data_IF_808769403473
#
_entry.id   IF_808769403473
#
_cell.length_a   1.000
_cell.length_b   1.000
_cell.length_c   1.000
_cell.angle_alpha   90.00
_cell.angle_beta   90.00
_cell.angle_gamma   90.00
#
_symmetry.space_group_name_H-M   'P 1'
#
loop_
_entity.id
_entity.type
_entity.pdbx_description
1 polymer ?
#
# COMPACT_ATOMS: atom_id res chain seq x y z
N UNK A 1 3.50 -12.42 -7.73
CA UNK A 1 4.46 -10.78 -7.06
C UNK A 1 5.13 -11.14 -5.79
N UNK A 2 6.12 -10.44 -5.35
CA UNK A 2 6.93 -10.95 -3.98
C UNK A 2 6.43 -10.45 -2.96
N UNK A 3 6.47 -11.06 -2.25
CA UNK A 3 5.12 -11.15 -0.57
C UNK A 3 6.11 -11.71 0.29
N UNK A 4 6.05 -10.98 1.73
CA UNK A 4 6.05 -12.10 2.78
C UNK A 4 4.86 -12.00 3.58
N UNK A 5 4.43 -13.64 4.52
CA UNK A 5 4.01 -13.21 5.08
C UNK A 5 4.51 -13.32 6.91
N UNK A 6 3.93 -12.57 7.51
CA UNK A 6 3.54 -12.58 9.27
C UNK A 6 2.82 -13.36 10.01
N UNK A 7 3.10 -14.12 10.57
CA UNK A 7 1.64 -14.95 11.62
C UNK A 7 2.13 -15.59 12.59
N UNK A 8 1.07 -15.64 13.56
CA UNK A 8 0.93 -15.83 14.67
C UNK A 8 -0.22 -17.12 15.11
N UNK A 9 -0.48 -17.44 16.04
CA UNK A 9 -1.67 -18.19 16.48
C UNK A 9 -3.04 -17.96 15.92
N UNK A 10 -3.21 -16.65 16.18
CA UNK A 10 -4.53 -15.99 15.79
C UNK A 10 -4.61 -15.52 14.22
N UNK A 11 -3.59 -14.51 13.68
CA UNK A 11 -3.38 -14.04 12.12
C UNK A 11 -2.67 -14.63 11.61
N UNK A 12 -2.63 -14.63 10.07
CA UNK A 12 -1.71 -14.64 9.23
C UNK A 12 -1.77 -13.65 7.76
N UNK A 13 -1.14 -12.73 8.02
CA UNK A 13 -0.85 -11.24 6.88
C UNK A 13 0.04 -11.13 6.25
N UNK A 14 -0.51 -11.19 4.95
CA UNK A 14 0.05 -11.27 3.67
C UNK A 14 0.58 -9.84 3.47
N UNK A 15 1.90 -9.14 2.96
CA UNK A 15 2.50 -7.71 2.82
C UNK A 15 2.94 -8.45 0.96
N UNK A 16 3.04 -7.61 0.46
CA UNK A 16 3.39 -7.27 -0.83
C UNK A 16 4.66 -6.25 -1.04
N UNK A 17 5.97 -6.92 -1.21
CA UNK A 17 7.23 -5.80 -1.30
C UNK A 17 6.99 -4.69 -2.10
N UNK A 18 5.65 -4.94 -3.18
CA UNK A 18 5.46 -3.32 -3.68
C UNK A 18 4.96 -2.78 -2.90
N UNK A 19 5.42 -1.38 -2.90
CA UNK A 19 4.81 -0.46 -1.74
C UNK A 19 4.46 -0.99 -0.15
N UNK A 20 5.08 -1.93 -0.07
CA UNK A 20 4.42 -2.54 1.55
C UNK A 20 3.30 -2.99 1.85
N UNK A 21 2.24 -3.18 0.48
CA UNK A 21 1.33 -3.23 0.67
C UNK A 21 0.17 -4.16 1.77
N UNK A 22 -0.44 -4.00 2.65
CA UNK A 22 -0.93 -5.20 2.88
C UNK A 22 -2.04 -6.03 2.52
N UNK A 23 -2.08 -7.12 1.51
CA UNK A 23 -2.84 -7.52 0.91
C UNK A 23 -4.15 -8.60 1.44
N UNK A 24 -3.73 -9.12 2.63
CA UNK A 24 -4.44 -9.95 3.24
C UNK A 24 -4.22 -10.13 4.97
N UNK A 25 -5.17 -9.97 5.72
CA UNK A 25 -5.25 -9.90 6.82
C UNK A 25 -6.27 -10.88 7.08
N UNK A 26 -5.95 -12.54 7.88
CA UNK A 26 -6.70 -13.22 7.90
C UNK A 26 -6.66 -14.39 9.36
N UNK A 27 -7.96 -14.12 9.56
CA UNK A 27 -8.10 -14.90 11.40
C UNK A 27 -7.76 -16.56 10.66
N UNK A 28 -7.05 -17.33 11.27
CA UNK A 28 -6.89 -18.28 11.76
C UNK A 28 -7.60 -19.23 12.57
N UNK A 29 -9.00 -18.27 13.55
CA UNK A 29 -10.01 -19.13 13.81
C UNK A 29 -10.87 -19.71 13.11
N UNK A 30 -11.25 -18.91 11.83
CA UNK A 30 -12.11 -18.58 10.77
C UNK A 30 -12.39 -19.11 9.66
N UNK A 31 -11.10 -18.86 9.04
CA UNK A 31 -10.57 -18.23 8.03
C UNK A 31 -11.31 -16.86 7.27
N UNK A 32 -11.87 -15.95 8.12
CA UNK A 32 -12.11 -14.69 7.40
C UNK A 32 -11.20 -13.86 7.20
N UNK A 33 -11.05 -13.09 5.77
CA UNK A 33 -10.12 -12.21 5.52
C UNK A 33 -10.73 -10.82 5.51
N UNK A 34 -10.01 -9.94 6.13
CA UNK A 34 -10.52 -8.28 6.77
C UNK A 34 -10.31 -7.31 5.58
N UNK A 35 -9.33 -7.77 4.99
CA UNK A 35 -8.50 -6.62 4.29
C UNK A 35 -9.26 -6.83 2.52
N UNK A 36 -10.19 -6.07 1.78
CA UNK A 36 -10.52 -5.96 0.80
C UNK A 36 -10.08 -6.71 -0.53
N UNK A 37 -11.01 -7.97 -1.45
CA UNK A 37 -9.82 -8.40 -2.03
C UNK A 37 -9.06 -7.62 -3.20
N UNK A 38 -9.50 -5.78 -3.60
CA UNK A 38 -9.20 -5.22 -4.92
C UNK A 38 -9.62 -5.90 -5.97
N UNK A 39 -11.12 -6.03 -6.05
CA UNK A 39 -11.66 -6.22 -7.34
C UNK A 39 -11.61 -4.51 -8.10
N UNK A 40 -11.27 -5.40 -9.14
CA UNK A 40 -10.74 -3.74 -10.05
C UNK A 40 -12.08 -3.22 -10.36
N UNK A 41 -13.40 -4.22 -10.64
CA UNK A 41 -14.93 -3.33 -10.68
C UNK A 41 -15.08 -2.46 -9.70
N UNK A 42 -14.42 -2.58 -8.89
CA UNK A 42 -14.79 -1.51 -7.79
C UNK A 42 -13.59 -0.62 -6.91
N UNK A 43 -12.45 -1.41 -6.62
CA UNK A 43 -11.23 -0.70 -6.42
C UNK A 43 -10.35 -1.59 -6.26
N UNK A 44 -9.38 -1.79 -7.75
CA UNK A 44 -8.49 -2.51 -7.28
C UNK A 44 -7.06 -2.61 -6.86
N UNK A 45 -7.22 -2.15 -5.40
CA UNK A 45 -6.27 -1.87 -4.51
C UNK A 45 -6.18 -2.70 -3.48
N UNK A 46 -5.46 -2.62 -2.41
CA UNK A 46 -6.03 -3.36 -0.93
C UNK A 46 -5.67 -2.08 -0.13
N UNK A 47 -4.61 -2.13 0.62
CA UNK A 47 -4.36 -1.08 1.74
C UNK A 47 -2.83 -0.36 1.16
N UNK A 48 -2.93 0.59 0.09
CA UNK A 48 -1.90 1.53 -0.04
C UNK A 48 -1.03 2.06 0.60
N UNK A 49 -0.07 2.17 1.04
CA UNK A 49 0.94 3.47 1.35
C UNK A 49 0.90 4.89 1.15
N UNK A 50 0.78 6.06 1.38
CA UNK A 50 0.46 7.00 0.71
C UNK A 50 1.50 8.04 1.43
N UNK A 51 2.68 7.96 0.74
CA UNK A 51 4.08 8.84 1.13
C UNK A 51 4.50 9.37 -0.29
N UNK A 52 5.12 10.47 -0.36
CA UNK A 52 5.07 11.26 0.65
C UNK A 52 4.04 12.42 0.74
N UNK A 53 3.08 12.38 -0.13
CA UNK A 53 1.75 13.09 -0.57
C UNK A 53 0.62 12.00 0.11
N UNK A 54 -0.65 12.65 0.96
CA UNK A 54 -2.20 12.37 0.86
C UNK A 54 -2.87 12.76 0.08
N UNK A 55 -3.57 12.23 -0.38
CA UNK A 55 -4.72 13.04 -1.59
C UNK A 55 -4.27 13.58 -2.84
N UNK A 56 -4.32 14.65 -3.43
CA UNK A 56 -4.18 15.20 -4.99
C UNK A 56 -3.12 16.56 -4.38
N UNK A 57 -2.32 17.19 -4.70
CA UNK A 57 -2.25 18.88 -4.82
C UNK A 57 -2.67 19.23 -6.01
N UNK A 58 -3.22 19.90 -5.67
CA UNK A 58 -4.01 21.50 -6.89
C UNK A 58 -2.81 21.51 -8.28
N UNK A 59 -3.41 20.69 -9.23
CA UNK A 59 -2.46 20.87 -10.38
C UNK A 59 -1.63 19.49 -10.24
N UNK A 60 -2.00 18.94 -9.71
CA UNK A 60 -0.31 17.68 -9.25
C UNK A 60 0.54 18.52 -8.96
N UNK A 61 0.87 19.43 -8.37
CA UNK A 61 1.95 20.29 -8.44
C UNK A 61 1.95 20.47 -7.29
N UNK A 62 3.20 20.91 -6.68
CA UNK A 62 3.88 21.53 -5.27
C UNK A 62 4.84 22.67 -5.12
N UNK A 63 5.05 22.99 -4.44
CA UNK A 63 6.40 24.45 -4.31
C UNK A 63 7.61 24.11 -3.27
N UNK A 64 8.88 24.14 -3.57
CA UNK A 64 9.76 23.52 -2.80
C UNK A 64 10.70 24.71 -2.81
N UNK A 65 11.01 25.66 -2.14
CA UNK A 65 11.37 26.95 -2.61
C UNK A 65 11.63 27.98 -3.47
N UNK A 66 10.03 27.90 -3.63
CA UNK A 66 9.82 28.47 -4.79
C UNK A 66 9.44 28.18 -6.76
N UNK A 67 10.74 26.92 -6.09
CA UNK A 67 10.45 25.81 -7.33
C UNK A 67 9.37 24.46 -7.57
N UNK A 68 9.01 24.36 -8.67
CA UNK A 68 7.45 23.68 -9.15
C UNK A 68 8.03 22.39 -9.37
N UNK A 69 7.33 21.19 -8.48
CA UNK A 69 7.86 19.50 -8.87
C UNK A 69 6.51 19.26 -8.83
N UNK A 70 6.35 18.18 -9.56
CA UNK A 70 4.84 17.70 -10.25
C UNK A 70 5.02 16.51 -8.83
N UNK A 71 3.61 16.28 -8.51
CA UNK A 71 3.64 15.17 -7.71
C UNK A 71 1.90 14.45 -8.07
N UNK A 72 2.04 12.87 -8.05
CA UNK A 72 0.62 11.96 -8.57
C UNK A 72 0.04 12.01 -6.88
N UNK A 73 -1.29 11.81 -7.16
CA UNK A 73 -1.88 11.92 -5.66
C UNK A 73 -1.70 10.28 -5.32
N UNK A 74 -1.48 10.80 -4.11
CA UNK A 74 -1.29 9.47 -3.13
C UNK A 74 0.30 9.27 -2.72
N UNK A 75 1.31 10.19 -3.74
CA UNK A 75 2.31 9.94 -3.83
C UNK A 75 3.13 9.51 -4.66
N UNK A 76 4.36 8.59 -4.43
CA UNK A 76 4.88 7.83 -4.81
C UNK A 76 5.61 5.97 -4.32
N UNK A 77 5.38 6.31 -3.01
CA UNK A 77 5.49 4.89 -2.31
C UNK A 77 4.98 3.56 -2.59
N UNK A 78 3.44 3.30 -3.03
CA UNK A 78 3.05 2.37 -3.46
C UNK A 78 2.99 1.97 -4.66
N UNK A 79 4.34 2.10 -5.10
CA UNK A 79 4.89 1.77 -6.41
C UNK A 79 7.07 1.45 -6.43
N UNK A 80 6.92 1.65 -5.00
CA UNK A 80 8.34 1.21 -4.60
C UNK A 80 8.57 -0.12 -4.38
N UNK A 81 9.57 -0.74 -5.09
CA UNK A 81 10.05 -1.62 -4.94
C UNK A 81 10.89 -2.08 -3.30
N UNK A 82 10.83 -2.79 -2.61
CA UNK A 82 11.25 -3.05 -1.12
C UNK A 82 11.42 -4.66 -0.76
N UNK A 83 12.71 -4.88 -0.31
CA UNK A 83 13.60 -6.17 0.03
C UNK A 83 13.42 -5.95 1.50
N UNK A 84 13.57 -6.91 1.69
CA UNK A 84 13.28 -7.81 3.41
C UNK A 84 14.91 -7.33 3.51
N UNK A 85 15.04 -6.58 4.33
CA UNK A 85 16.17 -6.07 5.32
C UNK A 85 16.45 -7.11 6.64
N UNK A 86 17.12 -8.33 6.11
CA UNK A 86 17.63 -9.15 7.66
C UNK A 86 18.69 -8.47 7.48
#
# INVERSE_FOLDING_TARGET
MEQVTIENDVLAIKVALLGAEVQEVKSLKDNFSYIWYADAKYWGRHAPVLFPFIGRSYENKYLIDGKEYNMKQHGFFKRSGFQNCR
#
